data_IF_159598650921
#
_entry.id   IF_159598650921
#
_cell.length_a   1.000
_cell.length_b   1.000
_cell.length_c   1.000
_cell.angle_alpha   90.00
_cell.angle_beta   90.00
_cell.angle_gamma   90.00
#
_symmetry.space_group_name_H-M   'P 1'
#
loop_
_entity.id
_entity.type
_entity.pdbx_description
1 polymer ?
#
# COMPACT_ATOMS: atom_id res chain seq x y z
N UNK A 1 17.29 -27.94 15.89
CA UNK A 1 16.31 -27.75 17.13
C UNK A 1 15.71 -25.77 16.78
N UNK A 2 14.18 -26.02 16.49
CA UNK A 2 13.32 -24.57 16.34
C UNK A 2 13.43 -23.86 17.28
N UNK A 3 14.63 -23.11 17.74
CA UNK A 3 14.10 -22.52 19.10
C UNK A 3 12.30 -21.87 18.90
N UNK A 4 11.72 -22.17 19.81
CA UNK A 4 10.28 -21.64 20.53
C UNK A 4 10.19 -20.36 20.23
N UNK A 5 9.66 -19.75 19.25
CA UNK A 5 9.07 -18.43 19.16
C UNK A 5 8.38 -18.12 20.08
N UNK A 6 8.66 -17.56 21.24
CA UNK A 6 7.78 -17.03 22.45
C UNK A 6 7.15 -15.76 21.52
N UNK A 7 5.49 -16.47 22.02
CA UNK A 7 4.71 -16.20 21.80
C UNK A 7 4.35 -14.19 22.26
N UNK A 8 3.95 -13.19 21.86
CA UNK A 8 3.77 -12.03 22.37
C UNK A 8 2.75 -11.80 22.45
N UNK A 9 2.23 -10.93 23.89
CA UNK A 9 1.47 -11.03 23.92
C UNK A 9 1.26 -9.27 24.03
N UNK A 10 1.61 -8.41 24.15
CA UNK A 10 1.71 -7.02 24.43
C UNK A 10 3.26 -6.51 23.15
N UNK A 11 2.17 -5.51 22.37
CA UNK A 11 3.48 -4.63 21.84
C UNK A 11 3.00 -3.18 22.37
N UNK A 12 3.81 -2.58 22.98
CA UNK A 12 3.65 -1.46 23.63
C UNK A 12 4.60 -0.16 24.07
N UNK A 13 3.96 1.18 24.02
CA UNK A 13 5.02 2.30 24.49
C UNK A 13 4.56 2.61 25.85
N UNK A 14 5.69 2.41 26.67
CA UNK A 14 5.05 2.83 28.16
C UNK A 14 5.82 3.67 28.62
N UNK A 15 6.25 5.17 27.98
CA UNK A 15 6.42 6.68 28.00
C UNK A 15 5.83 7.21 27.16
N UNK A 16 6.18 8.48 27.52
CA UNK A 16 5.77 9.74 26.75
C UNK A 16 6.52 9.16 25.31
N UNK A 17 5.51 9.06 24.14
CA UNK A 17 6.18 8.72 22.69
C UNK A 17 6.90 9.80 22.15
N UNK A 18 8.24 9.27 21.93
CA UNK A 18 8.98 10.69 21.06
C UNK A 18 8.74 10.35 19.58
N UNK A 19 8.90 11.65 18.90
CA UNK A 19 8.60 11.92 17.91
C UNK A 19 7.83 10.71 16.56
N UNK A 20 8.67 9.58 16.51
CA UNK A 20 8.54 8.60 15.09
C UNK A 20 7.56 7.56 15.89
N UNK A 21 7.51 7.25 16.87
CA UNK A 21 6.77 6.12 17.70
C UNK A 21 5.49 6.60 17.74
N UNK A 22 5.28 7.86 18.16
CA UNK A 22 3.61 8.39 18.32
C UNK A 22 2.85 8.36 16.95
N UNK A 23 3.42 8.43 15.79
CA UNK A 23 1.96 8.01 14.32
C UNK A 23 2.24 6.96 14.51
N UNK A 24 2.81 5.27 15.00
CA UNK A 24 2.92 4.36 14.77
C UNK A 24 1.93 3.65 15.69
N UNK A 25 1.71 4.31 16.89
CA UNK A 25 0.71 3.85 17.97
C UNK A 25 -0.79 3.54 17.58
N UNK A 26 -1.51 4.56 16.91
CA UNK A 26 -2.34 3.72 16.07
C UNK A 26 -2.50 3.46 15.38
N UNK A 27 -1.59 3.73 14.05
CA UNK A 27 -1.07 2.53 13.12
C UNK A 27 -1.10 0.99 13.35
N UNK A 28 -0.42 0.33 14.18
CA UNK A 28 -0.13 -1.10 14.90
C UNK A 28 -0.66 -0.84 15.77
N UNK A 29 -1.85 -0.20 16.55
CA UNK A 29 -2.76 -0.84 17.89
C UNK A 29 -1.83 -0.48 18.97
N UNK A 30 -0.53 -0.01 19.11
CA UNK A 30 0.05 0.21 20.28
C UNK A 30 -0.43 0.44 21.66
N UNK A 31 -0.10 -0.66 22.40
CA UNK A 31 -0.69 0.13 24.05
C UNK A 31 0.67 1.07 24.41
N UNK A 32 -0.07 2.49 24.77
CA UNK A 32 0.34 3.34 25.12
C UNK A 32 -0.01 3.95 26.64
N UNK A 33 1.02 3.80 27.40
CA UNK A 33 0.96 3.86 28.74
C UNK A 33 1.94 4.63 29.26
N UNK A 34 1.92 6.38 29.53
CA UNK A 34 3.01 6.53 30.47
C UNK A 34 2.71 6.42 31.54
N UNK A 35 3.77 5.35 31.99
CA UNK A 35 4.26 5.06 33.06
C UNK A 35 4.99 6.37 34.07
N UNK A 36 5.52 6.87 33.00
CA UNK A 36 6.82 8.14 34.20
C UNK A 36 5.78 8.89 34.90
N UNK A 37 4.49 8.93 34.16
CA UNK A 37 3.96 9.66 35.01
C UNK A 37 2.96 9.49 36.16
N UNK A 38 3.34 8.19 36.19
CA UNK A 38 2.48 7.51 37.24
C UNK A 38 3.72 7.20 38.81
N UNK A 39 5.02 7.14 38.61
CA UNK A 39 5.89 7.69 39.41
C UNK A 39 6.07 8.66 39.55
N UNK A 40 6.25 8.74 41.48
CA UNK A 40 6.55 9.94 41.95
C UNK A 40 8.14 9.83 42.07
N UNK A 41 8.41 10.83 41.12
CA UNK A 41 10.57 11.27 40.97
C UNK A 41 11.15 11.79 41.82
N UNK A 42 12.21 11.05 42.15
CA UNK A 42 13.10 12.14 43.48
C UNK A 42 14.36 12.35 42.19
N UNK A 43 14.99 12.68 42.85
CA UNK A 43 16.17 13.15 42.46
C UNK A 43 17.65 12.11 42.15
N UNK A 44 17.55 10.62 42.65
CA UNK A 44 17.91 9.42 42.83
C UNK A 44 17.30 8.93 41.89
N UNK A 45 18.24 8.71 40.73
CA UNK A 45 17.93 7.59 39.20
C UNK A 45 17.60 6.69 39.09
N UNK A 46 18.20 5.86 39.89
CA UNK A 46 18.52 4.76 40.95
C UNK A 46 16.97 4.10 41.41
N UNK A 47 16.51 5.04 42.40
CA UNK A 47 15.06 5.03 42.73
C UNK A 47 14.29 5.12 41.79
N UNK A 48 14.51 6.28 40.90
CA UNK A 48 13.36 6.05 39.89
C UNK A 48 13.46 4.92 38.48
N UNK A 49 14.27 4.12 38.41
CA UNK A 49 14.67 3.31 37.84
C UNK A 49 14.10 1.89 38.76
N UNK A 50 13.66 1.58 40.27
CA UNK A 50 13.48 0.71 40.84
C UNK A 50 12.22 1.33 40.54
N UNK A 51 11.63 2.15 40.89
CA UNK A 51 10.06 2.08 41.03
C UNK A 51 9.32 2.14 39.67
N UNK A 52 10.05 2.05 38.61
CA UNK A 52 9.51 1.86 37.32
C UNK A 52 9.27 0.73 36.88
N UNK A 53 10.71 -0.72 37.42
CA UNK A 53 10.43 -1.44 37.39
C UNK A 53 9.86 -2.42 38.05
N UNK A 54 9.35 -1.94 39.14
CA UNK A 54 7.98 -2.72 40.30
C UNK A 54 6.94 -2.09 39.59
N UNK A 55 6.02 -1.09 39.05
CA UNK A 55 5.31 -0.82 38.50
C UNK A 55 4.96 -1.59 37.21
N UNK A 56 5.90 -1.94 36.53
CA UNK A 56 5.69 -2.22 35.24
C UNK A 56 5.71 -3.77 35.84
N UNK A 57 6.33 -4.17 36.16
CA UNK A 57 6.83 -5.74 36.95
C UNK A 57 5.27 -6.27 37.25
N UNK A 58 4.64 -5.56 38.07
CA UNK A 58 3.02 -5.60 38.66
C UNK A 58 2.20 -5.34 37.43
N UNK A 59 2.27 -4.93 36.51
CA UNK A 59 1.09 -4.51 35.60
C UNK A 59 1.17 -5.75 34.22
N UNK A 60 2.63 -6.13 33.68
CA UNK A 60 2.79 -6.87 33.19
C UNK A 60 3.46 -7.90 33.12
N UNK A 61 4.23 -8.30 34.57
CA UNK A 61 5.21 -9.10 34.58
C UNK A 61 4.93 -10.30 34.24
N UNK A 62 3.79 -11.09 34.14
CA UNK A 62 2.99 -12.30 33.56
C UNK A 62 3.13 -12.12 31.96
N UNK A 63 3.02 -11.38 31.62
CA UNK A 63 3.16 -11.12 29.81
C UNK A 63 4.46 -10.95 29.07
N UNK A 64 4.00 -11.64 28.01
CA UNK A 64 5.83 -11.32 26.55
C UNK A 64 5.16 -10.30 26.43
N UNK A 65 5.74 -9.20 26.97
CA UNK A 65 5.88 -7.54 26.16
C UNK A 65 7.15 -7.19 25.57
N UNK A 66 6.70 -6.51 24.32
CA UNK A 66 7.65 -6.08 23.40
C UNK A 66 7.74 -4.36 23.58
N UNK A 67 8.85 -3.74 24.00
CA UNK A 67 8.29 -2.46 24.54
C UNK A 67 9.01 -1.62 23.39
N UNK A 68 8.48 -0.87 22.91
CA UNK A 68 9.29 0.04 21.85
C UNK A 68 9.73 1.38 22.26
N UNK A 69 10.92 2.18 22.16
CA UNK A 69 11.48 3.28 22.12
C UNK A 69 12.36 3.55 20.95
N UNK A 70 12.21 5.46 20.97
CA UNK A 70 13.12 5.58 20.72
C UNK A 70 13.97 6.68 21.08
N UNK A 71 15.32 6.66 20.75
CA UNK A 71 16.53 7.80 21.44
C UNK A 71 17.47 8.70 20.49
N UNK A 72 17.29 9.29 21.26
CA UNK A 72 18.12 10.36 20.46
C UNK A 72 19.56 10.21 20.52
N UNK A 73 20.27 10.12 19.27
CA UNK A 73 21.57 9.51 19.15
C UNK A 73 22.56 8.17 19.97
N UNK A 74 23.53 8.11 20.49
CA UNK A 74 24.02 6.48 20.94
C UNK A 74 23.67 6.58 22.53
N UNK A 75 22.76 7.55 23.18
CA UNK A 75 22.15 7.12 24.71
C UNK A 75 21.31 6.35 24.73
N UNK A 76 21.24 5.05 25.30
CA UNK A 76 20.31 4.56 25.86
C UNK A 76 19.58 5.10 27.35
N UNK A 77 18.75 5.03 27.21
CA UNK A 77 17.71 5.84 28.10
C UNK A 77 17.99 4.74 29.21
N UNK A 78 17.99 5.10 30.41
CA UNK A 78 18.18 4.55 31.65
C UNK A 78 17.17 4.13 31.80
N UNK A 79 16.20 4.33 31.55
CA UNK A 79 14.57 3.47 31.40
C UNK A 79 14.20 2.26 30.78
N UNK A 80 15.54 1.90 29.71
CA UNK A 80 15.16 1.00 29.00
C UNK A 80 15.92 -0.23 29.74
N UNK A 81 16.98 0.66 30.23
CA UNK A 81 17.98 -0.71 31.40
C UNK A 81 17.14 -1.04 32.09
N UNK A 82 16.14 -0.34 33.21
CA UNK A 82 15.71 -0.42 34.03
C UNK A 82 14.65 -1.86 34.09
N UNK A 83 14.41 -2.01 32.88
CA UNK A 83 13.42 -3.14 32.56
C UNK A 83 14.36 -4.45 32.10
N UNK A 84 15.38 -4.48 32.40
CA UNK A 84 16.42 -5.63 32.41
C UNK A 84 16.43 -6.61 32.68
N UNK A 85 15.68 -6.97 34.25
CA UNK A 85 15.79 -7.75 34.85
C UNK A 85 14.75 -8.29 34.82
N UNK A 86 13.74 -7.57 33.84
CA UNK A 86 12.12 -8.70 33.72
C UNK A 86 12.05 -9.69 32.37
N UNK A 87 12.80 -11.04 32.33
CA UNK A 87 12.98 -11.45 31.40
C UNK A 87 11.38 -11.25 30.27
N UNK A 88 10.54 -11.10 30.89
CA UNK A 88 9.38 -11.39 30.20
C UNK A 88 8.88 -10.11 28.92
N UNK A 89 10.35 -9.08 29.00
CA UNK A 89 9.79 -7.65 28.40
C UNK A 89 10.62 -7.55 27.94
N UNK A 90 10.85 -7.49 26.83
CA UNK A 90 11.97 -7.14 25.83
C UNK A 90 11.68 -5.78 24.92
N UNK A 91 12.60 -5.11 25.53
CA UNK A 91 13.01 -3.48 25.20
C UNK A 91 13.68 -3.39 23.19
N UNK A 92 12.81 -2.81 22.57
CA UNK A 92 13.37 -2.56 21.37
C UNK A 92 13.53 -0.68 21.04
N UNK A 93 14.97 -0.59 21.22
CA UNK A 93 15.55 0.72 21.48
C UNK A 93 15.86 1.32 20.04
N UNK A 94 15.12 2.16 18.96
CA UNK A 94 15.26 2.86 18.32
C UNK A 94 16.29 4.01 17.93
N UNK A 95 17.35 3.88 17.15
CA UNK A 95 18.73 5.22 17.06
C UNK A 95 19.27 5.53 16.09
N UNK A 96 19.26 6.78 15.87
CA UNK A 96 20.16 6.75 15.19
C UNK A 96 21.77 6.30 14.91
N UNK A 97 22.12 5.59 14.05
CA UNK A 97 23.51 4.62 14.27
C UNK A 97 23.47 3.72 13.57
N UNK A 98 24.86 3.60 13.07
CA UNK A 98 25.12 2.65 12.72
C UNK A 98 24.99 1.22 12.91
N UNK A 99 25.05 0.81 14.93
CA UNK A 99 25.14 -0.28 15.27
C UNK A 99 24.04 -1.01 15.89
N UNK A 100 24.01 -2.35 15.56
CA UNK A 100 22.88 -3.34 16.41
C UNK A 100 23.73 -3.51 17.84
N UNK A 101 23.16 -3.72 18.53
CA UNK A 101 23.56 -4.26 19.80
C UNK A 101 22.73 -4.68 21.01
N UNK A 102 22.68 -5.69 21.59
CA UNK A 102 22.15 -6.31 22.60
C UNK A 102 22.25 -6.64 23.84
N UNK A 103 21.91 -6.14 25.00
CA UNK A 103 22.46 -6.08 26.00
C UNK A 103 20.72 -7.19 26.82
N UNK A 104 20.77 -8.38 27.15
CA UNK A 104 19.80 -9.49 28.06
C UNK A 104 18.53 -9.07 26.93
N UNK A 105 17.87 -8.43 27.37
CA UNK A 105 16.22 -8.38 26.97
C UNK A 105 16.03 -7.06 26.59
N UNK A 106 17.51 -6.13 26.02
CA UNK A 106 17.62 -4.94 25.38
C UNK A 106 18.14 -5.03 24.05
N UNK A 107 17.62 -4.60 23.11
CA UNK A 107 17.75 -4.93 21.56
C UNK A 107 17.82 -2.97 21.22
N UNK A 108 19.13 -2.81 20.97
CA UNK A 108 19.22 -1.17 20.38
C UNK A 108 19.65 -1.68 18.39
N UNK A 109 18.24 -1.13 18.31
CA UNK A 109 18.22 -0.95 16.75
C UNK A 109 18.66 0.10 16.14
N UNK A 110 20.41 -0.06 15.94
CA UNK A 110 20.57 1.03 14.63
C UNK A 110 19.55 0.85 13.53
N UNK A 111 19.88 2.39 13.10
CA UNK A 111 19.47 3.27 12.35
C UNK A 111 20.60 3.81 11.32
N UNK A 112 20.91 3.90 10.14
CA UNK A 112 22.08 4.50 9.91
C UNK A 112 21.54 6.15 9.22
N UNK A 113 22.60 6.60 9.40
CA UNK A 113 22.43 8.60 9.89
C UNK A 113 22.72 8.52 8.46
N UNK A 114 22.02 8.19 7.07
CA UNK A 114 22.15 8.59 5.85
C UNK A 114 21.16 9.27 5.41
N UNK A 115 20.89 10.66 4.31
CA UNK A 115 20.43 11.39 4.43
C UNK A 115 18.58 10.60 2.56
N UNK A 116 19.59 9.60 2.36
CA UNK A 116 18.46 8.36 1.63
C UNK A 116 17.92 7.35 2.53
N UNK A 117 18.33 7.97 3.71
CA UNK A 117 17.52 6.34 4.68
C UNK A 117 16.37 7.06 5.16
N UNK A 118 15.17 7.41 5.25
CA UNK A 118 14.29 7.00 5.98
C UNK A 118 13.97 6.39 7.08
N UNK A 119 14.10 7.31 8.11
CA UNK A 119 14.22 6.69 9.75
C UNK A 119 13.34 6.12 9.97
N UNK A 120 11.37 7.22 9.66
CA UNK A 120 10.40 6.89 10.40
C UNK A 120 10.00 5.42 9.70
N UNK A 121 10.39 5.37 8.05
CA UNK A 121 9.69 4.03 7.07
C UNK A 121 10.63 2.99 7.71
N UNK A 122 12.16 2.84 8.04
CA UNK A 122 12.77 2.15 8.83
C UNK A 122 12.22 1.42 10.36
N UNK A 123 11.84 2.14 11.51
CA UNK A 123 11.54 2.10 12.64
C UNK A 123 9.84 1.38 12.20
N UNK A 124 9.08 1.80 11.14
CA UNK A 124 7.85 1.32 10.95
C UNK A 124 7.95 -0.31 10.64
N UNK A 125 9.25 -0.04 9.45
CA UNK A 125 9.27 -1.59 9.08
C UNK A 125 10.17 -2.69 9.80
N UNK A 126 10.50 -1.99 11.43
CA UNK A 126 10.94 -3.15 12.22
C UNK A 126 9.69 -3.14 12.74
N UNK A 127 9.45 -2.47 13.32
CA UNK A 127 7.64 -2.68 14.06
C UNK A 127 7.10 -3.61 13.14
N UNK A 128 6.59 -3.84 12.24
CA UNK A 128 6.14 -4.75 11.27
C UNK A 128 6.90 -5.75 11.10
N UNK A 129 8.07 -5.78 11.21
CA UNK A 129 8.59 -6.95 11.24
C UNK A 129 8.60 -8.39 12.74
N UNK A 130 8.66 -7.15 13.59
CA UNK A 130 8.34 -7.85 15.34
C UNK A 130 6.80 -8.63 15.04
N UNK A 131 5.77 -7.97 14.34
CA UNK A 131 4.53 -8.72 14.47
C UNK A 131 4.14 -9.76 13.44
N UNK A 132 5.42 -9.79 12.69
CA UNK A 132 4.75 -10.98 11.38
C UNK A 132 5.87 -12.18 11.71
N UNK A 133 6.46 -11.94 12.61
CA UNK A 133 8.02 -13.18 13.21
C UNK A 133 6.82 -13.05 14.38
N UNK A 134 5.65 -13.10 14.38
CA UNK A 134 5.06 -13.75 15.72
C UNK A 134 4.16 -15.22 15.07
N UNK A 135 4.40 -16.56 16.32
CA UNK A 135 3.38 -17.23 15.98
C UNK A 135 1.96 -16.87 15.28
N UNK A 136 1.54 -18.25 14.84
CA UNK A 136 0.23 -17.95 14.65
C UNK A 136 -0.45 -18.02 16.24
N UNK A 137 -1.41 -17.45 15.85
CA UNK A 137 -2.10 -17.29 17.51
C UNK A 137 -1.84 -16.24 18.17
N UNK A 138 -0.60 -15.40 17.89
CA UNK A 138 -0.35 -14.43 18.48
C UNK A 138 -1.84 -13.69 18.71
N UNK A 139 -1.77 -12.63 20.06
CA UNK A 139 -2.76 -11.89 20.13
C UNK A 139 -2.48 -10.72 19.27
N UNK A 140 -0.77 -10.34 19.03
CA UNK A 140 -0.40 -9.45 18.35
C UNK A 140 -0.83 -9.75 16.80
N UNK A 141 -1.72 -8.80 16.59
CA UNK A 141 -1.97 -8.80 14.57
C UNK A 141 -1.31 -7.45 14.19
N UNK A 142 -1.04 -7.57 13.25
CA UNK A 142 -1.15 -6.24 12.53
C UNK A 142 -2.08 -5.66 12.16
N UNK A 143 -2.50 -4.45 12.23
CA UNK A 143 -3.55 -3.52 12.57
C UNK A 143 -4.39 -3.78 11.14
N UNK A 144 -5.44 -3.85 11.35
CA UNK A 144 -6.72 -3.37 10.50
C UNK A 144 -6.28 -1.61 9.79
N UNK A 145 -6.29 -1.56 9.20
CA UNK A 145 -6.56 -0.07 8.52
C UNK A 145 -7.65 0.21 8.61
N UNK A 146 -8.59 1.80 8.90
CA UNK A 146 -9.29 2.49 9.43
C UNK A 146 -10.58 2.69 8.74
N UNK A 147 -10.64 1.39 8.20
CA UNK A 147 -11.94 1.44 7.09
C UNK A 147 -13.04 0.92 7.55
N UNK A 148 -14.34 1.30 7.13
CA UNK A 148 -15.08 1.04 7.13
C UNK A 148 -15.65 -0.19 7.81
N UNK A 149 -16.18 -0.69 8.66
CA UNK A 149 -16.14 -1.85 9.53
C UNK A 149 -17.70 -2.86 8.69
N UNK A 150 -18.24 -2.30 7.92
CA UNK A 150 -19.28 -2.89 7.53
C UNK A 150 -18.50 -3.66 6.03
N UNK A 151 -19.29 -4.85 6.30
CA UNK A 151 -18.26 -5.53 5.05
C UNK A 151 -19.29 -6.85 4.87
N UNK A 152 -19.63 -6.68 3.23
CA UNK A 152 -20.58 -7.36 2.86
C UNK A 152 -19.65 -8.59 1.70
N UNK A 153 -20.40 -9.50 1.44
CA UNK A 153 -19.40 -10.74 0.55
C UNK A 153 -20.57 -11.31 -0.38
N UNK A 154 -20.86 -11.36 -1.48
CA UNK A 154 -21.10 -11.90 -2.61
C UNK A 154 -20.43 -13.16 -3.67
N UNK A 155 -20.89 -14.20 -3.76
CA UNK A 155 -20.32 -15.66 -4.52
C UNK A 155 -20.21 -15.43 -5.74
N UNK A 156 -20.81 -14.35 -6.73
CA UNK A 156 -20.56 -14.10 -7.94
C UNK A 156 -21.10 -12.39 -8.31
N UNK A 157 -20.24 -12.36 -9.33
CA UNK A 157 -20.74 -10.60 -9.89
C UNK A 157 -22.42 -10.42 -9.64
N UNK A 158 -22.96 -11.80 -10.27
CA UNK A 158 -24.42 -11.72 -10.45
C UNK A 158 -25.48 -11.87 -8.93
N UNK A 159 -24.66 -11.79 -8.71
CA UNK A 159 -25.07 -11.65 -6.85
C UNK A 159 -25.11 -10.64 -6.34
N UNK A 160 -23.98 -10.02 -6.96
CA UNK A 160 -23.90 -8.06 -6.03
C UNK A 160 -25.36 -7.19 -6.41
N UNK A 161 -25.33 -6.58 -5.01
CA UNK A 161 -26.44 -5.37 -4.70
C UNK A 161 -25.43 -4.72 -4.04
N UNK A 162 -25.91 -3.38 -4.99
CA UNK A 162 -25.22 -1.95 -4.67
C UNK A 162 -25.77 -1.45 -3.70
N UNK A 163 -25.04 -0.95 -2.74
CA UNK A 163 -25.77 -0.33 -1.55
C UNK A 163 -25.34 1.22 -1.45
N UNK A 164 -26.03 2.30 -2.18
CA UNK A 164 -25.74 3.72 -2.09
C UNK A 164 -25.66 4.25 -0.83
N UNK A 165 -25.03 5.41 -0.42
CA UNK A 165 -25.30 6.51 0.19
C UNK A 165 -24.56 5.36 1.96
N UNK A 166 -24.17 4.44 1.69
CA UNK A 166 -23.20 3.72 2.48
C UNK A 166 -21.86 3.19 2.18
N UNK A 167 -20.72 3.80 3.32
CA UNK A 167 -19.14 3.47 3.03
C UNK A 167 -19.27 2.12 3.48
N UNK A 168 -18.65 1.02 2.94
CA UNK A 168 -18.79 -0.05 3.49
C UNK A 168 -17.68 -1.38 2.48
N UNK A 169 -16.97 -2.14 2.84
CA UNK A 169 -15.84 -3.28 1.78
C UNK A 169 -16.92 -4.14 1.83
N UNK A 170 -16.37 -4.47 0.25
CA UNK A 170 -16.57 -5.49 -0.46
C UNK A 170 -15.90 -6.46 -1.06
N UNK A 171 -16.75 -7.59 -0.68
CA UNK A 171 -16.00 -8.90 -1.63
C UNK A 171 -16.97 -9.83 -2.31
N UNK A 172 -16.08 -10.07 -3.78
CA UNK A 172 -16.73 -10.36 -4.58
C UNK A 172 -15.74 -11.98 -5.23
N UNK A 173 -16.43 -12.76 -4.85
CA UNK A 173 -15.93 -13.76 -5.17
C UNK A 173 -16.08 -14.45 -7.05
N UNK A 174 -14.97 -14.51 -7.43
CA UNK A 174 -15.28 -15.21 -8.97
C UNK A 174 -14.13 -15.92 -9.16
N UNK A 175 -14.89 -17.20 -9.29
CA UNK A 175 -14.20 -18.82 -9.68
C UNK A 175 -13.08 -18.69 -8.66
N UNK A 176 -12.98 -18.49 -7.03
CA UNK A 176 -12.22 -19.09 -5.79
C UNK A 176 -11.46 -17.65 -5.84
N UNK A 177 -11.08 -16.44 -6.54
CA UNK A 177 -10.45 -15.32 -6.43
C UNK A 177 -11.73 -14.01 -5.95
N UNK A 178 -11.02 -13.65 -5.07
CA UNK A 178 -11.57 -12.47 -4.23
C UNK A 178 -11.48 -11.12 -5.09
N UNK A 179 -12.16 -10.42 -5.24
CA UNK A 179 -12.13 -9.28 -5.08
C UNK A 179 -12.65 -7.87 -4.56
N UNK A 180 -11.62 -7.33 -3.78
CA UNK A 180 -11.97 -6.53 -2.30
C UNK A 180 -12.13 -5.50 -3.08
N UNK A 181 -12.73 -4.32 -2.72
CA UNK A 181 -12.89 -3.05 -2.82
C UNK A 181 -13.42 -2.06 -1.85
N UNK A 182 -13.59 -0.95 -1.29
CA UNK A 182 -14.31 -0.18 -0.50
C UNK A 182 -15.13 0.76 -1.49
N UNK A 183 -16.56 0.91 -1.07
CA UNK A 183 -17.21 0.79 -1.82
C UNK A 183 -17.69 2.31 -1.10
N UNK A 184 -17.94 3.25 -2.05
CA UNK A 184 -18.53 4.96 -1.59
C UNK A 184 -19.33 5.24 -2.96
N UNK A 185 -20.58 4.53 -2.89
CA UNK A 185 -21.81 4.40 -3.60
C UNK A 185 -22.71 5.82 -3.58
N UNK A 186 -22.69 6.72 -4.49
CA UNK A 186 -23.90 7.79 -4.24
C UNK A 186 -25.27 7.78 -5.06
N UNK A 187 -26.76 8.15 -4.43
CA UNK A 187 -27.87 7.95 -5.20
C UNK A 187 -27.87 9.02 -6.22
N UNK A 188 -28.18 9.05 -7.60
CA UNK A 188 -28.17 10.08 -8.57
C UNK A 188 -26.60 10.46 -9.13
N UNK A 189 -25.79 9.86 -9.00
CA UNK A 189 -24.45 9.59 -9.02
C UNK A 189 -24.40 9.90 -10.90
N UNK A 190 -23.39 11.18 -11.29
CA UNK A 190 -23.13 11.15 -12.56
C UNK A 190 -21.75 10.18 -12.87
N UNK A 191 -21.14 9.81 -12.82
CA UNK A 191 -19.71 9.44 -12.25
C UNK A 191 -19.34 8.54 -11.49
N UNK A 192 -18.96 7.61 -11.78
CA UNK A 192 -17.89 6.18 -11.06
C UNK A 192 -16.62 6.32 -11.42
N UNK A 193 -15.95 6.59 -10.30
CA UNK A 193 -14.32 6.97 -10.15
C UNK A 193 -14.00 5.57 -9.42
N UNK A 194 -12.99 4.91 -10.04
CA UNK A 194 -12.24 3.96 -9.68
C UNK A 194 -10.68 3.83 -9.46
N UNK A 195 -10.30 3.80 -8.40
CA UNK A 195 -9.10 4.18 -7.72
C UNK A 195 -8.23 2.59 -8.15
N UNK A 196 -7.53 2.53 -8.61
CA UNK A 196 -6.13 2.12 -9.03
C UNK A 196 -5.25 1.66 -8.10
N UNK A 197 -4.61 0.09 -7.59
CA UNK A 197 -3.92 0.36 -6.21
C UNK A 197 -2.76 0.61 -6.65
N UNK A 198 -1.56 1.68 -5.81
CA UNK A 198 -0.13 1.65 -6.15
C UNK A 198 0.68 0.71 -5.26
N UNK A 199 2.12 0.71 -5.99
CA UNK A 199 2.79 -0.42 -4.79
C UNK A 199 2.44 -0.15 -3.00
N UNK A 200 2.49 -1.14 -2.19
CA UNK A 200 2.23 -1.45 -0.51
C UNK A 200 4.14 -1.10 -0.02
N UNK A 201 4.02 -1.18 1.31
CA UNK A 201 5.01 -1.68 1.90
C UNK A 201 4.23 -2.79 2.60
N UNK A 202 4.45 -3.94 2.06
CA UNK A 202 3.72 -5.45 2.63
C UNK A 202 3.87 -5.26 4.67
N UNK A 203 5.20 -4.83 4.54
CA UNK A 203 5.56 -4.88 6.19
C UNK A 203 4.80 -4.21 7.08
N UNK A 204 4.21 -3.12 6.40
CA UNK A 204 3.22 -2.22 7.02
C UNK A 204 1.98 -2.42 6.90
N UNK A 205 1.30 -3.26 6.07
CA UNK A 205 0.23 -3.08 5.83
C UNK A 205 -0.59 -4.86 5.79
N UNK A 206 -2.36 -4.86 6.57
CA UNK A 206 -2.45 -6.04 5.37
C UNK A 206 -3.24 -5.91 4.42
N UNK A 207 -3.59 -6.79 4.09
CA UNK A 207 -4.42 -6.68 2.35
C UNK A 207 -6.03 -7.41 3.56
N UNK A 208 -7.33 -6.42 2.65
CA UNK A 208 -7.05 -5.91 1.43
C UNK A 208 -6.54 -3.91 2.37
N UNK A 209 -6.08 -3.29 0.93
CA UNK A 209 -5.53 -2.38 1.21
C UNK A 209 -6.25 -1.06 0.12
N UNK A 210 -6.60 -0.39 0.69
CA UNK A 210 -7.38 0.66 -0.43
C UNK A 210 -6.76 1.84 -0.29
N UNK A 211 -6.07 1.98 -1.69
CA UNK A 211 -5.29 2.90 -1.86
C UNK A 211 -6.05 4.71 -2.03
N UNK A 212 -5.68 5.65 -1.06
CA UNK A 212 -6.05 6.94 -1.74
C UNK A 212 -7.56 6.69 -1.10
N UNK A 213 -8.11 5.95 0.03
CA UNK A 213 -9.88 6.05 0.21
C UNK A 213 -10.45 7.21 1.06
N UNK A 214 -9.48 7.88 1.59
CA UNK A 214 -10.06 9.04 1.93
C UNK A 214 -10.01 10.36 0.81
N UNK A 215 -9.37 9.95 -0.16
CA UNK A 215 -9.34 10.89 -1.25
C UNK A 215 -10.86 10.77 -1.73
N UNK A 216 -11.86 9.52 -1.92
CA UNK A 216 -13.29 9.24 -2.37
C UNK A 216 -14.12 10.47 -1.61
N UNK A 217 -13.74 11.15 -0.25
CA UNK A 217 -14.77 11.93 0.17
C UNK A 217 -15.17 13.42 -1.14
N UNK A 218 -13.92 13.61 -1.75
CA UNK A 218 -13.52 14.95 -2.29
C UNK A 218 -14.12 14.84 -3.05
N UNK A 219 -14.72 14.42 -3.88
CA UNK A 219 -15.28 13.56 -5.23
C UNK A 219 -16.42 13.91 -5.50
N UNK A 220 -16.91 14.62 -6.73
CA UNK A 220 -18.04 14.93 -7.11
C UNK A 220 -18.97 13.67 -7.78
N UNK A 221 -18.87 12.33 -7.45
CA UNK A 221 -19.21 11.11 -7.73
C UNK A 221 -19.34 10.22 -6.87
N UNK A 222 -19.66 8.97 -6.93
CA UNK A 222 -19.16 7.84 -6.74
C UNK A 222 -17.79 7.24 -6.84
N UNK A 223 -17.70 6.27 -5.65
CA UNK A 223 -16.21 6.03 -5.76
C UNK A 223 -16.24 4.70 -5.00
N UNK A 224 -15.58 4.19 -5.90
CA UNK A 224 -14.60 3.04 -5.74
C UNK A 224 -12.66 2.44 -5.41
N UNK A 225 -12.15 2.10 -4.62
CA UNK A 225 -11.05 1.72 -4.42
C UNK A 225 -10.31 0.54 -3.98
N UNK A 226 -10.02 0.07 -5.08
CA UNK A 226 -10.05 -1.28 -5.56
C UNK A 226 -8.73 -2.06 -4.72
N UNK A 227 -8.16 -3.76 -4.42
CA UNK A 227 -7.61 -3.91 -3.92
C UNK A 227 -6.95 -5.35 -5.03
N UNK A 228 -5.64 -5.37 -5.38
CA UNK A 228 -5.44 -5.87 -6.00
C UNK A 228 -5.07 -7.87 -5.82
N UNK A 229 -5.91 -8.74 -6.46
CA UNK A 229 -5.79 -10.12 -6.22
C UNK A 229 -4.32 -10.52 -6.28
N UNK A 230 -3.59 -10.22 -7.35
CA UNK A 230 -2.28 -10.92 -7.06
C UNK A 230 -1.68 -10.66 -6.18
N UNK A 231 -1.68 -9.44 -5.41
CA UNK A 231 -0.97 -9.58 -4.00
C UNK A 231 -1.25 -10.93 -3.03
N UNK A 232 -2.44 -11.47 -2.89
CA UNK A 232 -2.57 -12.53 -2.55
C UNK A 232 -2.17 -13.70 -3.01
N UNK A 233 -0.78 -13.80 -4.31
CA UNK A 233 -0.56 -14.79 -4.51
C UNK A 233 0.65 -14.99 -3.88
N UNK A 234 1.65 -14.02 -3.52
CA UNK A 234 3.05 -14.10 -2.68
C UNK A 234 2.87 -13.26 -1.26
N UNK A 235 3.86 -13.28 -0.34
CA UNK A 235 3.54 -12.22 0.62
C UNK A 235 5.18 -11.32 0.45
N UNK A 236 5.67 -11.68 -0.79
CA UNK A 236 7.03 -10.80 -1.35
C UNK A 236 6.84 -10.15 -2.36
N UNK A 237 5.29 -10.06 -2.48
CA UNK A 237 4.71 -9.26 -3.29
C UNK A 237 4.30 -7.85 -3.30
N UNK A 238 5.34 -6.53 -3.14
CA UNK A 238 5.14 -5.14 -2.85
C UNK A 238 3.94 -4.56 -4.10
N UNK A 239 3.80 -5.13 -5.19
CA UNK A 239 2.56 -4.72 -5.99
C UNK A 239 2.62 -5.80 -7.63
N UNK A 240 1.36 -5.46 -6.99
CA UNK A 240 0.69 -7.30 -8.29
C UNK A 240 0.39 -6.69 -9.59
N UNK A 241 0.44 -5.03 -10.02
CA UNK A 241 0.12 -4.66 -11.17
C UNK A 241 -1.62 -5.67 -12.01
N UNK A 242 -2.32 -6.15 -11.64
CA UNK A 242 -3.37 -6.62 -11.30
C UNK A 242 -2.89 -8.26 -12.85
N UNK A 243 -1.55 -8.46 -12.72
CA UNK A 243 -0.90 -9.46 -13.55
C UNK A 243 -1.62 -10.63 -13.52
N UNK A 244 -2.16 -11.48 -12.69
CA UNK A 244 -3.38 -12.05 -12.28
C UNK A 244 -2.27 -13.55 -12.42
N UNK A 245 -3.14 -15.34 -13.08
CA UNK A 245 -2.15 -16.08 -12.99
C UNK A 245 -2.47 -16.17 -14.58
N UNK A 246 -1.43 -17.38 -15.16
CA UNK A 246 -1.61 -17.97 -16.05
C UNK A 246 -3.18 -18.21 -16.90
N UNK A 247 -3.83 -18.59 -15.90
CA UNK A 247 -5.17 -19.35 -16.33
C UNK A 247 -6.20 -17.56 -16.42
N UNK A 248 -5.83 -16.54 -16.00
CA UNK A 248 -6.60 -15.80 -15.13
C UNK A 248 -6.22 -14.54 -15.02
N UNK A 249 -6.97 -13.67 -16.14
CA UNK A 249 -6.71 -12.47 -16.60
C UNK A 249 -7.18 -11.25 -15.60
N UNK A 250 -6.59 -11.09 -14.21
CA UNK A 250 -7.64 -10.02 -13.36
C UNK A 250 -8.09 -8.69 -13.61
N UNK A 251 -7.15 -7.94 -14.92
CA UNK A 251 -7.60 -7.02 -15.28
C UNK A 251 -9.42 -7.58 -15.71
N UNK A 252 -9.01 -8.11 -16.94
CA UNK A 252 -10.49 -8.08 -17.25
C UNK A 252 -11.66 -8.80 -16.49
N UNK A 253 -11.25 -9.40 -15.45
CA UNK A 253 -12.70 -9.84 -14.81
C UNK A 253 -12.94 -8.61 -13.52
N UNK A 254 -11.87 -7.47 -13.29
CA UNK A 254 -12.35 -6.63 -12.33
C UNK A 254 -12.69 -5.39 -13.10
N UNK A 255 -12.53 -5.50 -14.40
CA UNK A 255 -13.20 -4.64 -15.32
C UNK A 255 -14.63 -4.82 -15.98
N UNK A 256 -15.12 -6.35 -15.68
CA UNK A 256 -16.87 -6.58 -15.67
C UNK A 256 -17.49 -5.92 -14.46
N UNK A 257 -16.57 -6.45 -13.26
CA UNK A 257 -16.77 -6.01 -11.82
C UNK A 257 -17.17 -4.36 -12.00
N UNK A 258 -16.54 -3.90 -12.62
CA UNK A 258 -16.81 -2.35 -12.58
C UNK A 258 -17.64 -1.99 -13.83
N UNK A 259 -17.83 -2.33 -14.70
CA UNK A 259 -19.12 -2.25 -15.86
C UNK A 259 -20.19 -2.53 -15.19
N UNK A 260 -20.33 -3.82 -14.21
CA UNK A 260 -21.68 -4.28 -13.61
C UNK A 260 -22.13 -3.18 -12.51
N UNK A 261 -20.73 -2.45 -11.78
CA UNK A 261 -21.36 -1.31 -10.84
C UNK A 261 -21.84 -0.70 -11.60
N UNK A 262 -21.32 -0.20 -12.42
CA UNK A 262 -21.80 1.01 -13.58
C UNK A 262 -22.83 1.05 -13.41
N UNK A 263 -23.70 0.10 -14.48
CA UNK A 263 -24.90 -0.61 -14.89
C UNK A 263 -26.11 -0.37 -13.85
N UNK A 264 -25.32 -1.03 -12.56
CA UNK A 264 -26.25 -1.04 -11.61
C UNK A 264 -26.69 0.42 -10.82
N UNK A 265 -25.57 1.34 -11.00
CA UNK A 265 -26.13 2.57 -10.80
C UNK A 265 -26.72 3.32 -12.26
N UNK A 266 -27.18 2.73 -12.90
CA UNK A 266 -27.39 3.70 -14.64
C UNK A 266 -26.44 4.43 -15.59
N UNK A 267 -25.39 4.11 -14.92
CA UNK A 267 -24.01 4.84 -15.25
C UNK A 267 -23.87 4.15 -17.08
N UNK A 268 -23.13 4.41 -17.91
CA UNK A 268 -22.74 4.27 -19.02
C UNK A 268 -21.20 3.60 -18.63
N UNK A 269 -20.47 3.15 -19.79
CA UNK A 269 -18.89 2.91 -19.16
C UNK A 269 -17.79 4.72 -19.64
N UNK A 270 -18.77 5.55 -20.19
CA UNK A 270 -17.92 7.06 -20.37
C UNK A 270 -18.12 7.75 -19.71
N UNK A 271 -18.70 7.42 -18.29
CA UNK A 271 -19.33 7.83 -17.16
C UNK A 271 -18.48 6.63 -15.96
N UNK A 272 -17.42 6.32 -16.40
CA UNK A 272 -16.64 5.18 -15.36
C UNK A 272 -15.28 6.00 -16.04
N UNK A 273 -14.43 6.48 -14.38
CA UNK A 273 -13.40 7.22 -14.87
C UNK A 273 -12.21 6.13 -13.76
N UNK A 274 -10.64 5.54 -14.74
CA UNK A 274 -10.00 4.80 -13.77
C UNK A 274 -8.89 6.00 -13.64
N UNK A 275 -8.53 6.07 -11.96
CA UNK A 275 -7.42 6.96 -11.47
C UNK A 275 -6.26 5.97 -11.38
N UNK A 276 -5.05 6.40 -11.31
CA UNK A 276 -3.93 5.58 -10.29
C UNK A 276 -2.63 6.28 -10.43
N UNK A 277 -1.91 6.29 -9.70
CA UNK A 277 -0.25 6.86 -9.62
C UNK A 277 0.51 5.78 -9.80
N UNK A 278 1.43 5.71 -10.39
CA UNK A 278 2.85 4.81 -10.46
C UNK A 278 2.19 3.17 -11.49
N UNK A 279 2.45 2.58 -10.43
CA UNK A 279 1.74 1.38 -10.41
C UNK A 279 -0.05 1.10 -10.98
N UNK A 280 -0.31 2.00 -9.81
CA UNK A 280 -2.29 1.95 -10.27
C UNK A 280 -2.49 2.81 -11.26
N UNK A 281 -1.29 3.98 -12.09
CA UNK A 281 -1.71 4.38 -13.14
C UNK A 281 -1.72 3.10 -14.58
N UNK A 282 -0.55 2.49 -14.31
CA UNK A 282 -0.54 1.27 -14.98
C UNK A 282 -1.48 0.40 -15.44
N UNK A 283 -2.62 -0.15 -14.08
CA UNK A 283 -3.68 -0.70 -13.84
C UNK A 283 -4.89 0.03 -14.07
N UNK A 284 -4.66 0.98 -14.46
CA UNK A 284 -5.73 2.15 -14.79
C UNK A 284 -6.06 2.07 -16.16
N UNK A 285 -4.83 1.91 -17.10
CA UNK A 285 -4.65 2.01 -18.66
C UNK A 285 -5.54 0.28 -18.81
N UNK A 286 -4.83 -0.55 -18.50
CA UNK A 286 -5.04 -1.75 -18.43
C UNK A 286 -6.78 -2.24 -17.98
N UNK A 287 -7.36 -1.69 -17.52
CA UNK A 287 -8.78 -2.02 -17.19
C UNK A 287 -9.49 -1.29 -17.86
N UNK A 288 -8.91 -0.02 -18.14
CA UNK A 288 -9.92 1.27 -19.51
C UNK A 288 -9.43 0.47 -20.41
N UNK A 289 -8.25 -0.27 -21.21
CA UNK A 289 -8.57 -1.00 -22.61
C UNK A 289 -10.08 -2.28 -22.59
N UNK A 290 -9.98 -2.43 -21.12
CA UNK A 290 -10.86 -3.99 -21.14
C UNK A 290 -12.45 -3.11 -20.56
N UNK A 291 -12.71 -2.09 -20.77
CA UNK A 291 -13.92 -1.39 -20.73
C UNK A 291 -13.91 -0.22 -21.26
N UNK A 292 -14.46 -0.14 -22.62
CA UNK A 292 -14.87 0.33 -24.03
C UNK A 292 -15.19 1.77 -23.25
N UNK A 293 -15.26 2.85 -23.89
CA UNK A 293 -15.44 4.07 -23.63
C UNK A 293 -15.58 4.46 -22.20
N UNK A 294 -14.75 3.66 -21.41
CA UNK A 294 -14.26 4.85 -20.10
C UNK A 294 -12.93 4.94 -20.61
N UNK A 295 -12.65 6.05 -19.23
CA UNK A 295 -11.70 7.19 -19.05
C UNK A 295 -10.33 6.95 -18.18
N UNK A 296 -8.91 7.30 -18.80
CA UNK A 296 -8.65 6.96 -17.51
C UNK A 296 -7.85 8.83 -16.99
N UNK A 297 -7.68 8.75 -16.11
CA UNK A 297 -6.49 9.68 -15.51
C UNK A 297 -5.50 9.17 -14.72
N UNK A 298 -3.92 8.91 -15.36
CA UNK A 298 -2.58 8.39 -15.00
C UNK A 298 -2.35 9.25 -14.30
N UNK A 299 -1.57 9.37 -13.50
CA UNK A 299 -0.40 9.98 -13.20
C UNK A 299 0.74 9.17 -12.66
N UNK A 300 2.06 9.90 -13.63
CA UNK A 300 3.76 9.37 -13.76
C UNK A 300 3.55 7.39 -13.21
N UNK A 301 2.67 6.90 -14.22
CA UNK A 301 2.42 5.53 -14.39
C UNK A 301 3.65 4.79 -15.24
N UNK A 302 4.07 3.48 -14.45
CA UNK A 302 4.59 2.59 -15.69
C UNK A 302 3.74 2.26 -16.67
N UNK A 303 4.40 1.75 -17.63
CA UNK A 303 3.70 1.46 -19.21
C UNK A 303 4.33 -0.04 -19.40
N UNK A 304 5.52 -0.04 -19.38
CA UNK A 304 6.73 -1.72 -19.70
C UNK A 304 6.64 -1.86 -18.54
N UNK A 305 6.28 -2.81 -18.09
CA UNK A 305 7.15 -3.08 -16.52
C UNK A 305 8.64 -3.79 -16.86
N UNK A 306 8.67 -4.33 -18.35
CA UNK A 306 10.28 -4.84 -18.36
C UNK A 306 11.14 -3.84 -18.57
N UNK A 307 10.98 -2.62 -18.16
CA UNK A 307 11.80 -1.53 -18.07
C UNK A 307 11.56 -0.66 -17.06
N UNK A 308 10.80 -1.28 -16.40
CA UNK A 308 10.83 -0.62 -14.63
C UNK A 308 12.36 -0.99 -14.05
N UNK A 309 12.93 0.17 -13.33
CA UNK A 309 13.97 0.28 -12.40
C UNK A 309 13.77 -0.79 -11.37
N UNK A 310 12.96 -1.16 -10.28
CA UNK A 310 13.03 -2.38 -9.56
C UNK A 310 13.16 -3.60 -10.22
N UNK A 311 13.62 -4.35 -10.66
CA UNK A 311 13.70 -5.53 -11.25
C UNK A 311 12.64 -6.81 -10.39
N UNK A 312 13.41 -6.67 -9.24
CA UNK A 312 13.07 -7.60 -8.38
C UNK A 312 11.28 -7.80 -7.81
N UNK A 313 11.17 -6.63 -7.90
CA UNK A 313 9.71 -6.49 -7.69
C UNK A 313 8.70 -6.55 -8.58
N UNK A 314 9.14 -6.54 -9.86
CA UNK A 314 8.22 -7.31 -11.03
C UNK A 314 8.35 -8.71 -11.33
N UNK A 315 9.48 -9.26 -11.15
CA UNK A 315 10.25 -10.62 -11.17
C UNK A 315 9.33 -11.21 -9.84
N UNK A 316 9.01 -11.51 -9.37
CA UNK A 316 8.33 -11.37 -7.57
C UNK A 316 7.01 -11.81 -8.48
N UNK A 317 6.35 -10.92 -8.83
CA UNK A 317 4.81 -10.94 -9.18
C UNK A 317 4.53 -11.68 -10.56
N UNK A 318 5.64 -11.61 -11.56
CA UNK A 318 5.73 -12.53 -13.21
C UNK A 318 5.69 -13.68 -12.34
N UNK A 319 6.88 -14.03 -11.42
CA UNK A 319 6.65 -15.54 -10.68
C UNK A 319 5.57 -16.52 -10.49
N UNK A 320 5.15 -15.56 -9.49
CA UNK A 320 3.99 -15.58 -8.85
C UNK A 320 3.06 -15.67 -9.24
N UNK A 321 2.74 -15.29 -10.45
CA UNK A 321 1.26 -14.96 -11.48
C UNK A 321 1.33 -15.77 -12.61
N UNK A 322 2.56 -15.60 -13.50
CA UNK A 322 2.53 -16.05 -14.61
C UNK A 322 3.43 -17.80 -14.81
N UNK A 323 4.57 -17.41 -13.52
CA UNK A 323 5.02 -19.08 -13.27
C UNK A 323 6.59 -18.58 -14.08
N UNK A 324 6.92 -17.13 -14.67
CA UNK A 324 8.27 -16.78 -15.16
C UNK A 324 9.06 -16.61 -14.05
N UNK A 325 10.51 -16.92 -14.82
CA UNK A 325 11.53 -17.04 -13.49
C UNK A 325 11.88 -15.22 -13.63
N UNK A 326 11.72 -14.25 -14.67
CA UNK A 326 11.90 -12.83 -14.71
C UNK A 326 10.54 -12.34 -15.74
N UNK A 327 10.49 -11.06 -15.62
CA UNK A 327 9.90 -10.19 -16.45
C UNK A 327 10.46 -10.10 -18.06
N UNK A 328 11.74 -10.41 -17.94
CA UNK A 328 12.25 -10.53 -19.45
C UNK A 328 12.31 -12.21 -20.19
N UNK A 329 11.59 -13.23 -19.30
CA UNK A 329 11.02 -14.04 -20.03
C UNK A 329 9.03 -14.47 -19.89
N UNK A 330 8.88 -13.19 -19.91
CA UNK A 330 7.29 -13.27 -20.20
C UNK A 330 6.77 -13.99 -21.47
N UNK A 331 6.26 -14.92 -21.86
CA UNK A 331 5.95 -15.19 -22.91
C UNK A 331 5.15 -14.09 -23.56
N UNK A 332 5.32 -14.08 -25.33
CA UNK A 332 4.57 -13.24 -26.32
C UNK A 332 2.68 -13.37 -26.16
N UNK A 333 2.21 -13.98 -25.46
CA UNK A 333 0.77 -14.47 -25.39
C UNK A 333 0.38 -13.74 -23.90
N UNK A 334 1.46 -13.36 -23.21
CA UNK A 334 1.11 -12.40 -21.54
C UNK A 334 1.36 -11.53 -22.20
N UNK A 335 2.54 -10.50 -22.71
CA UNK A 335 3.22 -9.37 -22.93
C UNK A 335 1.42 -8.05 -22.18
N UNK A 336 0.79 -8.34 -22.79
CA UNK A 336 -0.59 -7.41 -22.56
C UNK A 336 -0.96 -7.34 -21.22
N UNK A 337 -0.30 -7.98 -20.39
CA UNK A 337 -0.20 -8.11 -19.03
C UNK A 337 0.79 -7.13 -18.23
N UNK A 338 1.67 -6.87 -19.17
CA UNK A 338 3.15 -6.05 -18.48
C UNK A 338 3.33 -5.14 -19.09
N UNK A 339 2.61 -5.01 -20.23
CA UNK A 339 2.92 -3.87 -21.29
C UNK A 339 1.39 -3.06 -21.54
N UNK A 340 1.23 -1.29 -21.27
CA UNK A 340 -0.20 -1.04 -21.65
C UNK A 340 -0.55 -0.61 -23.03
N UNK A 341 0.99 -0.89 -24.44
CA UNK A 341 1.10 -1.07 -25.16
C UNK A 341 0.09 -2.24 -26.16
N UNK A 342 0.81 -3.06 -25.88
CA UNK A 342 0.70 -4.32 -25.96
C UNK A 342 -0.89 -5.13 -25.66
N UNK A 343 -1.57 -4.40 -24.40
CA UNK A 343 -2.85 -4.28 -23.69
C UNK A 343 -3.52 -3.53 -24.99
N UNK A 344 -3.65 -2.71 -25.59
CA UNK A 344 -4.77 -2.37 -26.45
C UNK A 344 -4.39 -2.97 -27.54
N UNK A 345 -2.83 -3.45 -27.69
CA UNK A 345 -3.15 -4.35 -29.25
C UNK A 345 -3.93 -5.42 -29.02
N UNK A 346 -4.13 -5.98 -27.73
CA UNK A 346 -4.93 -6.67 -27.37
C UNK A 346 -6.34 -6.61 -27.75
N UNK A 347 -6.99 -5.65 -26.68
CA UNK A 347 -8.25 -5.20 -26.71
C UNK A 347 -8.44 -4.47 -27.98
N UNK A 348 -7.99 -4.80 -28.92
CA UNK A 348 -7.82 -3.32 -30.18
C UNK A 348 -8.85 -2.00 -29.57
N UNK A 349 -8.51 -1.51 -28.46
CA UNK A 349 -8.75 -0.56 -27.59
C UNK A 349 -7.49 0.27 -27.02
N UNK A 350 -8.06 1.83 -27.16
CA UNK A 350 -7.17 2.64 -26.71
C UNK A 350 -8.20 3.52 -25.67
N UNK A 351 -8.27 3.45 -24.58
CA UNK A 351 -9.19 5.02 -24.14
C UNK A 351 -8.90 6.11 -23.97
N UNK A 352 -9.59 6.93 -23.75
CA UNK A 352 -9.46 8.51 -23.61
C UNK A 352 -8.75 8.57 -22.54
N UNK A 353 -7.53 9.44 -22.75
CA UNK A 353 -6.91 9.69 -20.91
C UNK A 353 -6.86 10.74 -20.97
N UNK A 354 -6.10 11.07 -19.40
CA UNK A 354 -5.30 12.19 -19.56
C UNK A 354 -3.78 11.69 -18.47
N UNK A 355 -2.66 11.70 -19.48
CA UNK A 355 -1.80 11.42 -18.69
C UNK A 355 -0.46 12.55 -17.98
N UNK A 356 -0.75 12.40 -16.82
CA UNK A 356 0.04 13.59 -15.42
C UNK A 356 1.14 13.04 -15.55
N UNK A 357 2.88 13.64 -15.87
CA UNK A 357 3.94 13.38 -15.29
C UNK A 357 4.81 14.25 -14.88
N UNK A 358 5.46 13.75 -14.03
CA UNK A 358 6.14 14.94 -12.99
C UNK A 358 7.78 14.79 -13.91
N UNK A 359 8.43 16.36 -14.19
CA UNK A 359 9.18 16.48 -14.98
C UNK A 359 10.54 15.91 -14.26
N UNK A 360 10.59 15.82 -12.90
CA UNK A 360 11.16 15.71 -12.01
C UNK A 360 12.00 13.75 -11.53
N UNK A 361 10.55 13.30 -12.13
CA UNK A 361 11.20 11.84 -12.38
C UNK A 361 11.56 11.72 -13.32
N UNK A 362 13.11 11.43 -13.52
CA UNK A 362 13.66 11.65 -14.97
C UNK A 362 13.87 10.13 -15.07
N UNK A 363 13.15 8.80 -14.25
CA UNK A 363 13.29 7.52 -14.97
C UNK A 363 12.22 7.24 -15.39
N UNK A 364 11.08 7.84 -14.93
CA UNK A 364 9.64 7.46 -15.65
C UNK A 364 9.90 8.71 -17.27
N UNK A 365 9.51 9.79 -17.05
CA UNK A 365 10.48 10.46 -18.46
C UNK A 365 10.93 9.65 -19.64
N UNK A 366 11.96 9.34 -18.65
CA UNK A 366 13.15 8.45 -19.69
C UNK A 366 12.57 7.32 -20.31
N UNK A 367 11.69 6.45 -19.19
CA UNK A 367 11.76 4.78 -19.99
C UNK A 367 10.53 4.67 -19.75
N UNK A 368 9.06 5.67 -19.46
CA UNK A 368 8.12 5.44 -19.39
C UNK A 368 7.42 6.32 -20.28
N UNK A 369 7.45 7.73 -20.27
CA UNK A 369 6.35 9.00 -20.67
C UNK A 369 6.85 8.81 -22.31
N UNK A 370 8.35 9.17 -22.66
CA UNK A 370 8.32 9.34 -24.22
C UNK A 370 7.83 7.87 -24.65
N UNK A 371 8.25 6.62 -24.03
CA UNK A 371 8.03 5.60 -24.70
C UNK A 371 6.64 5.27 -25.25
N UNK A 372 5.57 5.54 -24.22
CA UNK A 372 4.34 5.55 -24.49
C UNK A 372 4.16 6.41 -25.47
N UNK A 373 4.46 7.50 -25.35
CA UNK A 373 3.96 8.78 -27.01
C UNK A 373 4.31 8.10 -28.12
N UNK A 374 6.11 7.73 -28.36
CA UNK A 374 6.31 7.15 -29.54
C UNK A 374 5.09 5.78 -30.17
N UNK A 375 5.25 4.95 -29.12
CA UNK A 375 4.77 3.75 -29.32
C UNK A 375 3.12 3.72 -29.24
N UNK A 376 2.26 4.81 -29.03
CA UNK A 376 1.48 5.13 -29.17
C UNK A 376 0.73 5.90 -30.43
N UNK A 377 1.27 7.00 -31.18
CA UNK A 377 1.89 7.38 -32.31
C UNK A 377 1.92 5.97 -33.57
N UNK A 378 2.83 5.33 -32.85
CA UNK A 378 3.37 4.23 -34.02
C UNK A 378 1.92 3.52 -34.14
N UNK A 379 1.09 3.06 -33.56
CA UNK A 379 -0.16 2.18 -33.41
C UNK A 379 -0.99 3.17 -33.75
N UNK A 380 -1.85 4.71 -33.69
CA UNK A 380 -2.63 5.61 -34.28
C UNK A 380 -1.99 5.30 -35.63
N UNK A 381 -0.88 5.49 -36.35
CA UNK A 381 -0.19 5.30 -37.59
C UNK A 381 -0.70 4.32 -38.19
N UNK A 382 -1.10 3.05 -37.62
CA UNK A 382 -0.93 2.08 -38.31
C UNK A 382 -2.31 1.42 -37.88
N UNK A 383 -3.46 1.82 -37.41
CA UNK A 383 -4.48 1.05 -36.95
C UNK A 383 -5.73 2.28 -36.70
N UNK A 384 -7.02 2.08 -37.05
CA UNK A 384 -7.95 3.22 -36.98
C UNK A 384 -8.59 3.02 -35.26
N UNK A 385 -8.71 1.54 -35.09
CA UNK A 385 -9.03 1.40 -33.74
C UNK A 385 -8.45 1.61 -32.59
N UNK A 386 -7.39 2.46 -32.86
CA UNK A 386 -6.23 3.26 -31.85
C UNK A 386 -6.65 4.65 -31.75
N UNK A 387 -7.52 5.71 -32.37
CA UNK A 387 -8.10 6.66 -32.57
C UNK A 387 -8.85 6.90 -31.10
N UNK A 388 -8.32 7.55 -30.61
CA UNK A 388 -8.67 8.10 -28.62
C UNK A 388 -8.03 9.63 -28.66
N UNK A 389 -9.12 10.13 -27.56
CA UNK A 389 -8.62 11.44 -27.40
C UNK A 389 -7.31 11.43 -25.88
N UNK A 390 -6.16 11.72 -26.24
CA UNK A 390 -5.33 11.51 -25.51
C UNK A 390 -4.34 13.17 -24.92
N UNK A 391 -4.58 12.95 -23.84
CA UNK A 391 -3.83 14.93 -23.15
C UNK A 391 -2.71 14.43 -22.59
N UNK A 392 -1.84 15.12 -22.40
CA UNK A 392 -0.54 15.06 -21.77
C UNK A 392 -0.63 16.24 -21.16
N UNK A 393 -0.14 16.24 -19.86
CA UNK A 393 0.26 17.01 -18.64
C UNK A 393 1.23 16.53 -17.93
N UNK A 394 2.29 18.32 -17.55
CA UNK A 394 3.49 17.98 -17.03
C UNK A 394 3.06 18.74 -15.56
N UNK A 395 4.06 18.11 -14.52
CA UNK A 395 4.30 19.41 -13.63
C UNK A 395 5.54 19.22 -13.23
N UNK A 396 6.24 19.63 -12.00
CA UNK A 396 7.66 19.46 -11.01
C UNK A 396 7.12 19.53 -10.08
N UNK A 397 7.18 18.34 -9.42
CA UNK A 397 7.11 17.93 -7.50
C UNK A 397 8.21 17.53 -7.33
N UNK A 398 8.23 17.22 -5.72
CA UNK A 398 9.95 16.99 -5.24
C UNK A 398 9.69 16.40 -3.94
N UNK A 399 9.95 15.25 -3.36
CA UNK A 399 10.29 15.04 -2.18
C UNK A 399 11.24 14.54 -1.66
N UNK A 400 11.56 14.84 -0.86
CA UNK A 400 12.90 14.18 -0.17
C UNK A 400 13.08 12.89 0.47
N UNK A 401 11.99 12.38 0.47
CA UNK A 401 11.24 10.48 0.92
C UNK A 401 10.98 9.68 -0.62
N UNK A 402 10.78 10.57 -1.76
CA UNK A 402 10.36 9.74 -2.83
C UNK A 402 11.47 10.72 -4.21
N UNK A 403 11.88 11.63 -3.92
CA UNK A 403 12.43 11.73 -5.39
C UNK A 403 11.58 12.58 -6.30
N UNK A 404 11.91 12.96 -7.06
CA UNK A 404 10.91 12.62 -8.46
C UNK A 404 10.10 12.19 -8.51
N UNK A 405 9.65 10.73 -8.14
CA UNK A 405 9.11 9.59 -8.24
C UNK A 405 7.75 9.69 -7.41
N UNK A 406 7.20 11.09 -7.48
CA UNK A 406 5.89 11.90 -6.74
C UNK A 406 4.82 12.31 -7.10
N UNK A 407 3.68 11.35 -7.14
CA UNK A 407 2.26 11.99 -8.13
C UNK A 407 1.56 13.01 -7.47
N UNK A 408 1.06 13.99 -8.26
CA UNK A 408 0.21 14.93 -7.51
C UNK A 408 -0.43 14.94 -6.06
N UNK A 409 -0.23 15.60 -4.99
CA UNK A 409 -1.40 15.64 -3.95
C UNK A 409 -2.71 15.87 -3.93
N UNK A 410 -3.25 15.11 -3.08
CA UNK A 410 -4.65 15.37 -2.94
C UNK A 410 -5.81 16.80 -3.90
N UNK A 411 -5.23 17.59 -3.45
CA UNK A 411 -6.29 18.87 -4.03
C UNK A 411 -5.93 18.90 -5.11
N UNK A 412 -4.63 19.28 -6.05
CA UNK A 412 -4.55 18.73 -7.15
C UNK A 412 -4.84 18.05 -7.80
N UNK A 413 -4.94 16.73 -7.38
CA UNK A 413 -5.55 15.55 -8.65
C UNK A 413 -7.07 15.40 -8.16
N UNK A 414 -7.68 16.02 -7.14
CA UNK A 414 -9.05 16.00 -7.36
C UNK A 414 -9.64 17.26 -8.27
N UNK A 415 -8.76 18.40 -8.55
CA UNK A 415 -9.00 19.08 -9.62
C UNK A 415 -9.07 19.13 -10.93
N UNK A 416 -8.24 17.53 -11.55
CA UNK A 416 -8.29 17.00 -12.59
C UNK A 416 -9.65 15.71 -12.81
N UNK A 417 -9.95 15.30 -11.32
CA UNK A 417 -10.86 14.13 -11.55
C UNK A 417 -11.97 15.12 -11.65
N UNK A 418 -12.61 15.56 -11.00
CA UNK A 418 -13.62 16.49 -10.55
C UNK A 418 -13.82 17.16 -12.41
N UNK A 419 -13.26 17.82 -12.63
CA UNK A 419 -13.32 18.38 -13.73
C UNK A 419 -13.19 17.25 -15.50
N UNK A 420 -12.93 16.27 -15.55
CA UNK A 420 -12.31 15.55 -16.54
C UNK A 420 -13.80 14.63 -16.39
#
# INVERSE_FOLDING_TARGET
MSENQTVVDLLAVLDEPGGVIDKYIESFQLEHINISNEIQRTSDPLLNAQRYNELVANRYGDKNVVRLMTAEHNDVPVEALALVSLPKIRTVVFTRNYTVSSFKNVTVQGIPVDPKVNFDAKVGGHISRIIREQPAGSPINPPSLPFPTNHRSYAAIAKYVPVPDERHTVSIDVNGVKYDFLSDLRTGTRKLFVFGQSALNRSLVQLPVFHRWKWMLDLEGSAIALNDPTLYLDKRIDAGWWIGTKDRDYVKEVSRIVGAIAASLNLRSEDVIFYGGSAGGFSSFHMAACLPGSRVVADIPQIDLRKYHLPLAIDAAVRAGLGCSSRLEVPQEYLHRIDVIERFKHEKHVPDFLYLQNLKDGTHVQTHFGDFQSRLEALRDLHEWAQSSGVYETYSAWSVVRGGHFPLGRFDTMRYLNNY
#
